data_IF_167909820558
#
_entry.id   IF_167909820558
#
_cell.length_a   1.000
_cell.length_b   1.000
_cell.length_c   1.000
_cell.angle_alpha   90.00
_cell.angle_beta   90.00
_cell.angle_gamma   90.00
#
_symmetry.space_group_name_H-M   'P 1'
#
loop_
_entity.id
_entity.type
_entity.pdbx_description
1 polymer ?
#
# COMPACT_ATOMS: atom_id res chain seq x y z
N UNK A 1 30.47 6.14 22.25
CA UNK A 1 31.14 6.16 21.25
C UNK A 1 30.24 4.99 20.51
N UNK A 2 29.74 5.16 19.19
CA UNK A 2 29.31 4.42 17.85
C UNK A 2 30.01 3.43 17.67
N UNK A 3 30.15 2.49 17.46
CA UNK A 3 31.37 1.44 16.78
C UNK A 3 31.25 2.18 15.37
N UNK A 4 32.11 2.64 14.54
CA UNK A 4 32.58 2.80 13.52
C UNK A 4 32.25 2.02 12.13
N UNK A 5 31.07 2.77 11.66
CA UNK A 5 31.08 2.19 10.22
C UNK A 5 32.25 0.65 10.09
N UNK A 6 31.64 -0.73 9.93
CA UNK A 6 32.68 -1.53 9.59
C UNK A 6 32.26 -1.81 8.07
N UNK A 7 33.44 -1.18 7.18
CA UNK A 7 33.70 -1.81 5.85
C UNK A 7 33.83 -3.01 5.87
N UNK A 8 32.64 -3.56 5.53
CA UNK A 8 32.88 -5.34 5.15
C UNK A 8 33.34 -5.34 4.08
N UNK A 9 34.48 -6.25 4.48
CA UNK A 9 35.58 -6.91 3.20
C UNK A 9 34.39 -7.26 2.10
N UNK A 10 35.20 -6.92 0.43
CA UNK A 10 34.57 -7.05 -0.42
C UNK A 10 33.89 -8.78 -0.39
N UNK A 11 34.37 -9.69 -0.14
CA UNK A 11 33.92 -11.15 -0.10
C UNK A 11 32.45 -11.02 0.86
N UNK A 12 32.34 -9.59 1.88
CA UNK A 12 31.05 -10.23 2.91
C UNK A 12 29.86 -9.49 1.66
N UNK A 13 30.27 -8.48 1.22
CA UNK A 13 29.77 -7.47 0.30
C UNK A 13 28.94 -8.20 -1.01
N UNK A 14 29.60 -9.02 -1.51
CA UNK A 14 29.09 -10.23 -2.61
C UNK A 14 28.50 -10.58 -2.30
N UNK A 15 28.58 -11.66 -0.83
CA UNK A 15 27.59 -12.79 0.35
C UNK A 15 26.10 -11.69 0.33
N UNK A 16 26.25 -10.79 0.72
CA UNK A 16 24.79 -10.05 1.35
C UNK A 16 24.63 -9.97 0.26
N UNK A 17 25.09 -9.24 -1.20
CA UNK A 17 24.36 -8.78 -2.51
C UNK A 17 23.66 -10.06 -3.25
N UNK A 18 24.39 -11.33 -3.11
CA UNK A 18 23.83 -12.58 -3.82
C UNK A 18 22.37 -12.86 -2.41
N UNK A 19 22.66 -12.88 -1.63
CA UNK A 19 21.34 -12.78 -0.74
C UNK A 19 20.07 -11.89 -1.31
N UNK A 20 20.69 -10.91 -0.75
CA UNK A 20 19.51 -9.64 -0.82
C UNK A 20 18.71 -9.79 -2.61
N UNK A 21 19.75 -10.52 -4.26
CA UNK A 21 19.08 -11.14 -4.84
C UNK A 21 18.21 -12.25 -4.81
N UNK A 22 18.36 -12.84 -4.35
CA UNK A 22 17.97 -14.54 -3.83
C UNK A 22 16.57 -14.06 -3.31
N UNK A 23 16.42 -12.96 -2.27
CA UNK A 23 15.15 -12.94 -1.91
C UNK A 23 14.57 -11.13 -2.28
N UNK A 24 14.76 -10.74 -3.33
CA UNK A 24 14.47 -9.80 -4.09
C UNK A 24 12.94 -9.91 -4.15
N UNK A 25 12.41 -10.99 -4.17
CA UNK A 25 11.15 -11.03 -3.95
C UNK A 25 10.32 -11.20 -2.85
N UNK A 26 11.09 -11.44 -1.54
CA UNK A 26 10.50 -11.07 -0.20
C UNK A 26 10.83 -9.69 0.13
N UNK A 27 11.61 -9.47 -0.07
CA UNK A 27 12.39 -8.01 0.58
C UNK A 27 11.88 -7.02 -0.22
N UNK A 28 11.31 -5.71 0.32
CA UNK A 28 10.22 -4.69 0.04
C UNK A 28 12.06 -4.04 -0.08
N UNK A 29 12.45 -3.36 -1.90
CA UNK A 29 13.39 -2.78 -1.94
C UNK A 29 12.50 -1.36 -1.78
N UNK A 30 11.49 -0.45 -1.63
CA UNK A 30 10.86 0.37 -1.88
C UNK A 30 9.80 0.35 -1.29
N UNK A 31 9.38 1.57 -0.29
CA UNK A 31 8.22 1.91 0.18
C UNK A 31 6.76 1.74 -0.67
N UNK A 32 7.17 1.47 -1.67
CA UNK A 32 5.57 1.60 -3.62
C UNK A 32 5.95 0.43 -3.95
N UNK A 33 6.88 -0.87 -3.08
CA UNK A 33 6.13 -1.79 -3.53
C UNK A 33 5.26 -2.75 -2.71
N UNK A 34 3.80 -3.04 -2.96
CA UNK A 34 3.14 -3.66 -2.82
C UNK A 34 2.99 -4.63 -2.85
N UNK A 35 3.14 -5.53 -1.69
CA UNK A 35 2.10 -7.47 -1.80
C UNK A 35 1.28 -7.60 -2.06
N UNK A 36 0.47 -8.56 -2.78
CA UNK A 36 -0.61 -9.35 -2.21
C UNK A 36 -0.69 -10.37 -2.23
N UNK A 37 -0.98 -11.06 -1.22
CA UNK A 37 -1.23 -12.25 -0.97
C UNK A 37 -2.69 -12.96 -1.47
N UNK A 38 -2.77 -13.89 -2.07
CA UNK A 38 -4.14 -14.93 -2.21
C UNK A 38 -4.32 -16.08 -1.18
N UNK A 39 -3.37 -15.55 0.21
CA UNK A 39 -3.62 -16.88 1.29
C UNK A 39 -4.64 -16.34 1.78
N UNK A 40 -5.69 -15.23 1.84
CA UNK A 40 -7.10 -14.67 2.56
C UNK A 40 -7.54 -13.64 1.93
N UNK A 41 -8.79 -14.03 1.93
CA UNK A 41 -10.30 -12.75 1.74
C UNK A 41 -10.77 -12.50 2.65
N UNK A 42 -10.45 -11.45 3.49
CA UNK A 42 -11.22 -10.34 4.56
C UNK A 42 -12.57 -10.54 4.32
N UNK A 43 -13.55 -11.13 5.28
CA UNK A 43 -15.08 -10.55 5.39
C UNK A 43 -14.88 -10.08 6.88
N UNK A 44 -15.63 -8.50 6.68
CA UNK A 44 -16.05 -7.67 7.32
C UNK A 44 -17.69 -8.14 7.69
N UNK A 45 -17.73 -8.40 8.78
CA UNK A 45 -19.10 -8.75 9.32
C UNK A 45 -20.19 -7.64 10.38
N UNK A 46 -21.20 -6.89 9.05
CA UNK A 46 -21.71 -6.12 9.89
C UNK A 46 -23.31 -6.34 10.65
N UNK A 47 -23.31 -7.55 10.31
CA UNK A 47 -24.53 -8.06 10.71
C UNK A 47 -25.59 -7.46 10.36
N UNK A 48 -26.53 -6.98 11.25
CA UNK A 48 -28.26 -6.11 10.55
C UNK A 48 -27.57 -4.71 10.35
N UNK A 49 -26.59 -4.30 10.58
CA UNK A 49 -26.19 -2.77 10.52
C UNK A 49 -26.71 -2.17 9.27
N UNK A 50 -27.53 -1.29 9.25
CA UNK A 50 -27.67 -0.61 8.06
C UNK A 50 -26.80 0.12 7.88
N UNK A 51 -26.31 0.17 5.85
CA UNK A 51 -25.25 1.24 5.47
C UNK A 51 -25.94 2.73 5.73
N UNK A 52 -24.38 3.40 6.08
CA UNK A 52 -24.45 4.73 6.05
C UNK A 52 -24.09 5.54 5.54
N UNK A 53 -24.83 6.49 4.78
CA UNK A 53 -24.23 7.49 3.71
C UNK A 53 -23.52 8.64 4.20
N UNK A 54 -22.36 9.03 4.26
CA UNK A 54 -22.30 10.55 4.59
C UNK A 54 -21.74 11.05 3.21
N UNK A 55 -22.10 12.48 3.50
CA UNK A 55 -21.52 13.38 2.18
C UNK A 55 -19.90 13.54 2.36
N UNK A 56 -19.19 13.58 1.47
CA UNK A 56 -18.06 13.85 1.31
C UNK A 56 -17.35 15.08 1.92
N UNK A 57 -16.05 15.23 3.12
CA UNK A 57 -15.56 16.52 3.38
C UNK A 57 -14.78 17.07 2.45
N UNK A 58 -14.65 18.84 2.61
CA UNK A 58 -14.20 19.30 1.51
C UNK A 58 -12.53 19.41 2.17
N UNK A 59 -11.85 18.93 0.74
CA UNK A 59 -10.37 18.82 0.66
C UNK A 59 -9.71 20.47 0.47
N UNK A 60 -8.55 20.87 1.73
CA UNK A 60 -8.38 22.35 1.49
C UNK A 60 -7.64 22.54 0.07
N UNK A 61 -8.11 23.49 -0.32
CA UNK A 61 -7.09 23.70 -1.91
C UNK A 61 -5.49 23.85 -2.04
N UNK A 62 -4.90 23.97 -0.48
CA UNK A 62 -3.41 23.51 -0.92
C UNK A 62 -3.25 22.00 -0.98
N UNK A 63 -4.37 21.30 -0.36
CA UNK A 63 -3.61 19.75 -0.30
C UNK A 63 -4.33 19.35 -1.32
N UNK A 64 -4.98 19.74 -2.57
CA UNK A 64 -5.62 19.24 -3.57
C UNK A 64 -4.69 18.51 -4.65
N UNK A 65 -3.98 19.37 -5.06
CA UNK A 65 -2.69 17.97 -6.21
C UNK A 65 -2.30 16.76 -5.19
N UNK A 66 -1.65 16.96 -4.00
CA UNK A 66 -0.70 15.83 -3.03
C UNK A 66 -1.92 14.78 -3.01
N UNK A 67 -3.37 14.97 -2.76
CA UNK A 67 -4.43 14.40 -2.95
C UNK A 67 -4.81 13.32 -4.11
N UNK A 68 -4.83 14.46 -5.41
CA UNK A 68 -4.73 14.04 -6.60
C UNK A 68 -4.22 12.63 -7.14
N UNK A 69 -2.66 12.92 -6.73
CA UNK A 69 -1.46 12.40 -7.14
C UNK A 69 -1.50 10.63 -6.28
N UNK A 70 -1.52 11.32 -5.18
CA UNK A 70 -1.90 9.97 -3.52
C UNK A 70 -3.27 8.81 -4.32
N UNK A 71 -3.95 9.15 -5.22
CA UNK A 71 -5.46 8.53 -5.69
C UNK A 71 -5.29 8.11 -6.48
N UNK A 72 -4.40 8.71 -7.55
CA UNK A 72 -3.80 8.40 -9.40
C UNK A 72 -2.84 7.06 -8.92
N UNK A 73 -1.63 7.23 -8.16
CA UNK A 73 -0.82 6.20 -7.19
C UNK A 73 -1.70 4.88 -7.15
N UNK A 74 -2.73 5.02 -6.43
CA UNK A 74 -3.62 4.13 -5.36
C UNK A 74 -3.95 3.10 -6.43
N UNK A 75 -4.69 3.93 -7.46
CA UNK A 75 -5.38 2.96 -9.08
C UNK A 75 -4.80 2.97 -9.86
N UNK A 76 -3.57 2.66 -9.66
CA UNK A 76 -2.39 2.27 -10.66
C UNK A 76 -1.77 0.95 -9.91
N UNK A 77 -1.70 1.03 -8.78
CA UNK A 77 -1.83 0.13 -7.69
C UNK A 77 -2.56 -1.00 -7.81
N UNK A 78 -4.03 -0.96 -7.97
CA UNK A 78 -5.05 -1.66 -7.50
C UNK A 78 -5.47 -1.55 -6.49
N UNK A 79 -4.86 -0.80 -5.56
CA UNK A 79 -5.06 -0.70 -3.95
C UNK A 79 -6.59 -0.18 -4.28
N UNK A 80 -7.07 0.79 -5.01
CA UNK A 80 -8.41 1.11 -4.67
C UNK A 80 -9.09 1.17 -6.15
N UNK A 81 -10.35 0.90 -6.48
CA UNK A 81 -11.38 0.64 -6.98
C UNK A 81 -12.25 1.36 -7.70
N UNK A 82 -12.56 2.18 -8.86
CA UNK A 82 -14.52 3.31 -9.14
C UNK A 82 -15.18 2.00 -8.75
N UNK A 83 -16.32 2.28 -7.22
CA UNK A 83 -17.16 1.25 -7.26
C UNK A 83 -18.18 2.20 -8.40
N UNK A 84 -18.98 1.45 -8.63
CA UNK A 84 -20.55 1.38 -8.67
C UNK A 84 -21.40 1.67 -7.98
N UNK A 85 -22.04 2.85 -7.98
CA UNK A 85 -22.75 3.16 -6.81
C UNK A 85 -24.20 2.64 -7.44
N UNK A 86 -25.19 1.97 -6.37
CA UNK A 86 -26.48 1.51 -6.79
C UNK A 86 -27.14 2.56 -5.67
N UNK A 87 -27.97 3.24 -6.11
CA UNK A 87 -29.21 3.88 -4.89
C UNK A 87 -29.54 2.95 -3.64
N UNK A 88 -30.06 3.57 -2.58
CA UNK A 88 -30.55 2.87 -1.28
C UNK A 88 -31.79 2.40 -1.70
N UNK A 89 -32.60 3.26 -2.38
CA UNK A 89 -33.92 2.85 -3.33
C UNK A 89 -33.81 1.51 -3.83
N UNK A 90 -33.41 0.76 -3.84
CA UNK A 90 -33.31 -0.48 -4.70
C UNK A 90 -32.88 -1.59 -3.40
N UNK A 91 -33.35 -1.73 -2.63
CA UNK A 91 -33.44 -2.83 -1.40
C UNK A 91 -34.91 -3.17 -0.90
#
# INVERSE_FOLDING_TARGET
MLPSEQEASGSHQSTLAAIIVELTDVLSTSDFELRRTSVKRHIIHTRDATPVQCSPRRIAHHQRTQVESLLIEMLRRDVVEPWSYRPLSSW
#
